data_IF_590357486388
#
_entry.id   IF_590357486388
#
_cell.length_a   1.000
_cell.length_b   1.000
_cell.length_c   1.000
_cell.angle_alpha   90.00
_cell.angle_beta   90.00
_cell.angle_gamma   90.00
#
_symmetry.space_group_name_H-M   'P 1'
#
loop_
_entity.id
_entity.type
_entity.pdbx_description
1 polymer ?
#
# COMPACT_ATOMS: atom_id res chain seq x y z
N UNK A 1 9.55 -14.51 -2.23
CA UNK A 1 8.59 -13.37 -3.00
C UNK A 1 8.94 -12.30 -4.31
N UNK A 2 9.14 -13.33 -5.13
CA UNK A 2 9.04 -12.02 -6.31
C UNK A 2 7.97 -11.59 -7.06
N UNK A 3 7.48 -10.87 -7.53
CA UNK A 3 5.61 -10.24 -7.91
C UNK A 3 5.95 -9.76 -9.47
N UNK A 4 4.91 -10.14 -9.90
CA UNK A 4 4.70 -9.88 -11.36
C UNK A 4 3.76 -8.76 -11.62
N UNK A 5 3.67 -7.85 -12.21
CA UNK A 5 2.44 -6.87 -12.47
C UNK A 5 1.53 -7.93 -13.37
N UNK A 6 0.12 -7.59 -12.84
CA UNK A 6 -1.07 -8.25 -13.57
C UNK A 6 -2.10 -7.43 -13.89
N UNK A 7 -1.52 -5.99 -13.31
CA UNK A 7 -2.59 -5.03 -13.91
C UNK A 7 -3.10 -4.21 -12.83
N UNK A 8 -3.89 -2.93 -13.04
CA UNK A 8 -4.34 -2.05 -12.37
C UNK A 8 -5.71 -2.44 -11.94
N UNK A 9 -6.07 -2.34 -10.83
CA UNK A 9 -7.01 -2.23 -9.78
C UNK A 9 -8.64 -1.40 -10.81
N UNK A 10 -9.90 -2.05 -10.57
CA UNK A 10 -10.35 -1.50 -12.18
C UNK A 10 -11.08 -0.28 -12.25
N UNK A 11 -10.75 0.44 -10.83
CA UNK A 11 -10.73 2.06 -10.51
C UNK A 11 -9.94 3.04 -10.79
N UNK A 12 -8.63 2.07 -11.22
CA UNK A 12 -7.52 2.60 -11.58
C UNK A 12 -6.44 2.98 -10.80
N UNK A 13 -7.13 3.22 -9.29
CA UNK A 13 -6.38 3.67 -7.97
C UNK A 13 -5.38 2.70 -7.75
N UNK A 14 -4.59 1.81 -7.62
CA UNK A 14 -3.44 1.29 -7.50
C UNK A 14 -3.08 -0.30 -8.80
N UNK A 15 -1.61 0.06 -8.81
CA UNK A 15 -1.07 -1.48 -9.38
C UNK A 15 -1.20 -2.09 -9.14
N UNK A 16 -1.11 -3.39 -9.43
CA UNK A 16 -1.66 -4.96 -8.54
C UNK A 16 -0.35 -5.92 -9.31
N UNK A 17 0.00 -6.23 -8.37
CA UNK A 17 1.39 -7.28 -8.43
C UNK A 17 0.87 -8.64 -7.67
N UNK A 18 1.16 -9.88 -8.38
CA UNK A 18 0.94 -11.08 -8.00
C UNK A 18 2.26 -11.63 -7.87
N UNK A 19 2.32 -12.55 -6.45
CA UNK A 19 3.44 -13.37 -6.01
C UNK A 19 3.68 -14.12 -7.01
N UNK A 20 4.53 -14.75 -7.69
CA UNK A 20 5.55 -16.16 -8.44
C UNK A 20 5.68 -16.94 -7.52
N UNK A 21 5.68 -16.95 -6.35
CA UNK A 21 5.83 -18.34 -5.49
C UNK A 21 4.54 -18.48 -4.94
N UNK A 22 4.72 -20.33 -5.39
CA UNK A 22 3.39 -20.87 -4.27
C UNK A 22 3.28 -21.14 -3.38
N UNK A 23 2.04 -21.19 -2.54
CA UNK A 23 1.80 -20.97 -1.17
C UNK A 23 2.00 -19.95 -0.63
N UNK A 24 2.01 -18.31 -1.34
CA UNK A 24 2.05 -17.15 -0.71
C UNK A 24 0.90 -16.89 0.65
N UNK A 25 0.23 -17.21 0.48
CA UNK A 25 -0.63 -17.35 1.37
C UNK A 25 -1.75 -15.72 1.18
N UNK A 26 -1.66 -14.93 2.63
CA UNK A 26 -2.28 -13.35 2.79
C UNK A 26 -1.31 -12.57 1.79
N UNK A 27 -0.32 -12.87 1.26
CA UNK A 27 0.90 -12.03 0.39
C UNK A 27 0.61 -12.93 -0.86
N UNK A 28 0.03 -13.36 -1.27
CA UNK A 28 -0.29 -13.78 -2.97
C UNK A 28 -0.67 -12.19 -3.85
N UNK A 29 -0.84 -11.25 -3.49
CA UNK A 29 -1.23 -10.08 -3.94
C UNK A 29 -0.91 -8.94 -3.14
N UNK A 30 -0.46 -7.66 -4.10
CA UNK A 30 -0.35 -6.51 -3.10
C UNK A 30 -0.56 -5.54 -4.24
N UNK A 31 -1.22 -4.47 -3.94
CA UNK A 31 -1.49 -3.08 -4.78
C UNK A 31 -0.86 -1.86 -4.12
N UNK A 32 -0.29 -1.37 -5.12
CA UNK A 32 0.66 -0.26 -4.81
C UNK A 32 -0.08 1.12 -5.10
N UNK A 33 -0.05 2.31 -4.69
CA UNK A 33 -0.77 3.89 -4.96
C UNK A 33 0.57 4.56 -4.68
N UNK A 34 0.74 5.39 -5.66
CA UNK A 34 1.55 6.45 -5.42
C UNK A 34 0.24 7.84 -4.52
N UNK A 35 0.78 7.54 -2.97
CA UNK A 35 -0.06 9.01 -2.61
C UNK A 35 0.73 10.24 -2.24
N UNK A 36 0.62 10.85 -3.22
CA UNK A 36 1.68 12.37 -3.16
C UNK A 36 2.73 12.11 -2.43
N UNK A 37 3.47 11.29 -3.39
CA UNK A 37 4.91 11.07 -2.55
C UNK A 37 5.89 12.09 -1.79
N UNK A 38 5.56 13.60 -3.29
CA UNK A 38 6.15 14.38 -3.20
C UNK A 38 5.93 15.41 -1.95
N UNK A 39 4.84 15.87 -1.35
CA UNK A 39 3.91 16.04 -0.38
C UNK A 39 3.68 15.62 0.84
N UNK A 40 2.87 14.30 0.63
CA UNK A 40 2.46 13.36 1.76
C UNK A 40 3.99 12.37 2.28
N UNK A 41 4.70 12.06 1.53
CA UNK A 41 5.90 11.70 1.64
C UNK A 41 5.58 10.23 1.44
N UNK A 42 4.09 9.68 1.39
CA UNK A 42 3.49 8.41 1.52
C UNK A 42 3.37 7.76 0.03
N UNK A 43 3.33 6.43 0.39
CA UNK A 43 3.01 5.36 -0.76
C UNK A 43 2.20 4.30 -0.12
N UNK A 44 0.74 3.85 -0.60
CA UNK A 44 -0.09 3.30 -0.14
C UNK A 44 -0.22 2.13 -0.44
N UNK A 45 -0.36 0.96 0.18
CA UNK A 45 -0.65 -0.60 -0.45
C UNK A 45 -1.54 -1.31 0.48
N UNK A 46 -1.86 -2.68 0.22
CA UNK A 46 -2.64 -3.13 0.42
C UNK A 46 -2.14 -4.78 -0.20
N UNK A 47 -2.02 -5.86 0.37
CA UNK A 47 -2.23 -7.55 0.20
C UNK A 47 -3.07 -7.93 0.13
N UNK A 48 -3.16 -9.67 -0.41
CA UNK A 48 -4.40 -10.10 0.23
C UNK A 48 -4.05 -11.38 -1.00
N UNK A 49 -5.17 -12.81 -0.62
CA UNK A 49 -4.40 -13.68 -1.56
C UNK A 49 -5.62 -13.92 -2.64
N UNK A 50 -6.70 -13.06 -3.08
CA UNK A 50 -7.46 -13.28 -4.46
C UNK A 50 -7.66 -11.88 -4.90
N UNK A 51 -7.70 -12.07 -6.32
CA UNK A 51 -8.14 -10.73 -6.71
C UNK A 51 -9.59 -9.57 -6.57
N UNK A 52 -10.67 -10.37 -5.71
CA UNK A 52 -11.42 -9.64 -5.30
C UNK A 52 -10.95 -8.84 -3.79
N UNK A 53 -10.66 -9.69 -2.99
CA UNK A 53 -9.65 -8.95 -1.62
C UNK A 53 -9.00 -7.85 -2.34
N UNK A 54 -8.27 -7.88 -3.07
CA UNK A 54 -7.35 -7.04 -3.07
C UNK A 54 -8.04 -5.83 -4.31
N UNK A 55 -8.90 -6.15 -4.72
CA UNK A 55 -9.73 -4.78 -5.13
C UNK A 55 -11.00 -4.10 -4.35
N UNK A 56 -11.00 -5.14 -3.09
CA UNK A 56 -12.33 -4.54 -2.17
C UNK A 56 -11.85 -3.84 -1.20
N UNK A 57 -12.27 -2.68 -1.20
CA UNK A 57 -11.73 -1.52 -0.25
C UNK A 57 -12.63 -1.63 1.01
N UNK A 58 -13.94 -1.88 1.24
CA UNK A 58 -15.35 -1.89 2.14
C UNK A 58 -15.63 -3.06 2.38
N UNK A 59 -15.22 -4.41 2.00
CA UNK A 59 -15.29 -5.56 2.21
C UNK A 59 -14.15 -6.95 2.30
N UNK A 60 -13.88 -7.83 3.16
CA UNK A 60 -12.92 -8.62 3.46
C UNK A 60 -11.99 -8.46 4.82
N UNK A 61 -11.15 -9.24 4.83
CA UNK A 61 -10.76 -9.16 6.35
C UNK A 61 -9.44 -7.59 6.45
N UNK A 62 -9.22 -7.23 5.23
CA UNK A 62 -7.99 -6.05 5.00
C UNK A 62 -9.16 -5.09 4.59
N UNK A 63 -10.52 -4.96 4.92
CA UNK A 63 -11.59 -3.56 4.38
C UNK A 63 -10.89 -2.91 5.11
N UNK A 64 -10.96 -1.35 4.67
CA UNK A 64 -10.53 -0.35 5.10
C UNK A 64 -8.99 -0.27 5.56
N UNK A 65 -8.34 -1.01 5.65
CA UNK A 65 -6.51 -1.53 5.61
C UNK A 65 -5.59 -0.74 4.54
N UNK A 66 -5.38 0.20 5.08
CA UNK A 66 -4.43 1.04 4.44
C UNK A 66 -3.40 1.04 4.93
N UNK A 67 -1.62 0.69 4.39
CA UNK A 67 -0.78 1.04 5.28
C UNK A 67 -0.23 2.45 4.03
N UNK A 68 0.47 2.87 5.03
CA UNK A 68 1.48 4.07 4.54
C UNK A 68 3.01 3.66 4.29
N UNK A 69 3.55 3.78 3.84
CA UNK A 69 5.28 3.74 3.22
C UNK A 69 6.29 4.99 3.31
N UNK A 70 7.14 4.31 3.71
CA UNK A 70 8.37 5.73 2.67
C UNK A 70 9.28 5.38 1.87
N UNK A 71 9.89 6.02 1.03
CA UNK A 71 10.90 5.43 0.47
C UNK A 71 12.02 4.97 0.90
N UNK A 72 12.76 3.76 0.53
CA UNK A 72 14.12 3.43 1.40
C UNK A 72 15.26 4.03 1.05
N UNK A 73 15.22 5.25 0.41
CA UNK A 73 16.61 6.21 -0.06
C UNK A 73 15.80 7.67 0.31
N UNK A 74 14.17 7.48 1.31
CA UNK A 74 13.98 8.85 1.69
C UNK A 74 15.33 9.66 2.73
N UNK A 75 15.56 11.14 2.69
CA UNK A 75 16.68 11.46 3.62
C UNK A 75 15.87 11.54 4.77
N UNK A 76 16.50 11.93 5.93
CA UNK A 76 16.67 11.75 7.25
C UNK A 76 14.90 13.00 7.28
N UNK A 77 15.54 14.06 6.68
CA UNK A 77 14.20 15.12 6.97
C UNK A 77 13.15 14.91 6.18
N UNK A 78 13.19 14.08 5.05
CA UNK A 78 11.63 13.31 4.76
C UNK A 78 10.99 12.64 5.66
N UNK A 79 11.89 11.69 6.17
CA UNK A 79 11.60 10.77 7.09
C UNK A 79 11.06 11.48 8.34
N UNK A 80 11.31 12.36 8.71
CA UNK A 80 10.88 13.34 9.93
C UNK A 80 9.21 13.74 9.92
N UNK A 81 9.39 14.70 8.59
CA UNK A 81 8.65 15.23 8.05
C UNK A 81 7.25 13.77 7.91
N UNK A 82 7.38 13.02 7.33
CA UNK A 82 6.72 11.85 7.50
C UNK A 82 5.60 11.80 8.86
N UNK A 83 7.02 11.39 9.84
CA UNK A 83 6.19 11.25 10.87
C UNK A 83 5.75 12.14 12.13
N UNK A 84 6.15 13.48 11.59
CA UNK A 84 5.18 14.82 12.53
C UNK A 84 4.23 14.58 11.64
N UNK A 85 3.87 14.47 10.30
CA UNK A 85 2.65 14.58 9.26
C UNK A 85 1.11 13.63 9.94
N UNK A 86 2.20 12.32 10.18
CA UNK A 86 1.58 11.32 10.22
C UNK A 86 0.85 11.46 12.18
N UNK A 87 1.55 11.88 13.12
CA UNK A 87 1.18 12.17 14.25
C UNK A 87 0.40 13.49 14.38
N UNK A 88 0.33 14.76 13.78
CA UNK A 88 -0.37 15.33 13.63
C UNK A 88 -1.74 15.37 13.01
N UNK A 89 -2.15 14.63 12.38
CA UNK A 89 -3.32 13.45 11.47
C UNK A 89 -3.96 12.27 12.23
N UNK A 90 -3.30 11.97 13.02
CA UNK A 90 -3.97 10.72 14.23
C UNK A 90 -3.98 10.79 15.52
N UNK A 91 -2.60 11.83 15.77
CA UNK A 91 -2.54 11.35 17.41
C UNK A 91 -2.86 12.40 18.14
N UNK A 92 -3.33 13.96 17.09
CA UNK A 92 -3.81 15.09 17.71
C UNK A 92 -5.30 15.04 17.96
N UNK A 93 -5.65 14.32 19.22
CA UNK A 93 -6.75 14.30 19.83
C UNK A 93 -6.94 16.21 20.59
#
# INVERSE_FOLDING_TARGET
>A
HTYTYVGDAEDGSFAIYKSDDENSGDFTYFAFAADTPDTTYHIEFRYGYTEYKINSFYDGDYAYWMASGIKKDASEDVISDCVELFCSENLAE
#
